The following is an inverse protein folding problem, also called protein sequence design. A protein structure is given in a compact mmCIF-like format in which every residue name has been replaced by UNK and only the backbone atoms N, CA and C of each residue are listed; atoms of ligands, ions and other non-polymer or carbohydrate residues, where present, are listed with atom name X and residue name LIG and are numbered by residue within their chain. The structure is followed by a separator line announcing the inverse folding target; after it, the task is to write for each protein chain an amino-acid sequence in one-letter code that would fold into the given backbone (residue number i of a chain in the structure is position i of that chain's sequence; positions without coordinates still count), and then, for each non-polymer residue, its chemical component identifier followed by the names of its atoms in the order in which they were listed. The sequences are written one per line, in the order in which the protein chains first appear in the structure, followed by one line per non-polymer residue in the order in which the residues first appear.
data_IF_964944794479
#
_entry.id   IF_964944794479
#
_cell.length_a   1.000
_cell.length_b   1.000
_cell.length_c   1.000
_cell.angle_alpha   90.00
_cell.angle_beta   90.00
_cell.angle_gamma   90.00
#
_symmetry.space_group_name_H-M   'P 1'
#
loop_
_entity.id
_entity.type
_entity.pdbx_description
1 polymer ?
#
# COMPACT_ATOMS: atom_id res chain seq x y z
N UNK A 1 -2.88 -5.93 -4.26
CA UNK A 1 -2.85 -5.73 -2.98
C UNK A 1 -2.01 -7.06 -2.52
N UNK A 2 -1.41 -6.75 -1.73
CA UNK A 2 -0.32 -7.66 -0.94
C UNK A 2 0.06 -7.82 0.53
N UNK A 3 -1.25 -7.88 0.88
CA UNK A 3 -1.40 -7.65 2.67
C UNK A 3 -1.28 -9.18 3.37
N UNK A 4 -0.46 -9.66 4.22
CA UNK A 4 -0.51 -11.11 4.42
C UNK A 4 -2.15 -10.98 5.53
N UNK A 5 -2.32 -10.13 6.15
CA UNK A 5 -3.53 -10.68 6.45
C UNK A 5 -4.40 -10.83 6.04
N UNK A 6 -5.13 -9.80 5.05
CA UNK A 6 -6.00 -10.46 3.95
C UNK A 6 -6.03 -11.26 3.14
N UNK A 7 -4.29 -11.65 2.64
CA UNK A 7 -4.40 -12.76 2.03
C UNK A 7 -4.50 -14.73 3.28
N UNK A 8 -4.56 -14.26 4.07
CA UNK A 8 -4.75 -15.38 5.15
C UNK A 8 -6.15 -15.43 5.60
N UNK A 9 -6.97 -14.51 5.76
CA UNK A 9 -8.36 -14.08 5.97
C UNK A 9 -9.61 -14.71 4.81
N UNK A 10 -10.13 -15.54 5.17
CA UNK A 10 -11.11 -16.71 4.40
C UNK A 10 -12.39 -15.81 3.78
N UNK A 11 -12.46 -14.52 4.80
CA UNK A 11 -13.86 -13.49 4.09
C UNK A 11 -12.99 -12.52 3.36
N UNK A 12 -11.99 -12.14 3.16
CA UNK A 12 -11.22 -11.17 2.26
C UNK A 12 -11.79 -11.61 1.02
N UNK A 13 -11.83 -10.40 -0.32
CA UNK A 13 -11.99 -10.33 -1.48
C UNK A 13 -11.21 -11.00 -2.29
N UNK A 14 -9.68 -11.13 -1.52
CA UNK A 14 -8.15 -11.30 -2.14
C UNK A 14 -8.24 -12.34 -1.51
N UNK A 15 -8.25 -13.34 -0.82
CA UNK A 15 -8.20 -14.33 0.05
C UNK A 15 -8.02 -15.58 -1.51
N UNK A 16 -8.24 -15.59 -2.44
CA UNK A 16 -8.28 -16.93 -3.17
C UNK A 16 -7.25 -16.05 -4.68
N UNK A 17 -6.96 -14.94 -4.63
CA UNK A 17 -5.64 -13.94 -5.28
C UNK A 17 -4.19 -15.06 -4.71
N UNK A 18 -3.99 -16.04 -6.03
CA UNK A 18 -2.73 -16.54 -5.58
C UNK A 18 -1.61 -16.07 -6.95
N UNK A 19 -1.21 -14.70 -6.22
CA UNK A 19 -0.24 -14.86 -7.47
C UNK A 19 1.55 -14.47 -6.46
N UNK A 20 1.97 -15.79 -5.70
CA UNK A 20 2.73 -15.78 -5.13
C UNK A 20 4.01 -15.04 -4.90
N UNK A 21 4.81 -15.34 -6.63
CA UNK A 21 5.77 -14.50 -6.47
C UNK A 21 5.63 -12.85 -6.46
N UNK A 22 4.38 -12.58 -7.08
CA UNK A 22 4.29 -10.83 -6.99
C UNK A 22 3.78 -10.42 -5.31
N UNK A 23 3.07 -11.37 -4.75
CA UNK A 23 2.44 -10.99 -3.59
C UNK A 23 3.80 -11.12 -2.59
N UNK A 24 5.02 -12.13 -2.57
CA UNK A 24 5.86 -12.13 -1.65
C UNK A 24 7.12 -11.05 -2.12
N UNK A 25 7.21 -10.37 -3.34
CA UNK A 25 8.25 -9.21 -3.49
C UNK A 25 7.27 -8.43 -2.56
N UNK A 26 5.94 -7.86 -2.95
CA UNK A 26 4.85 -6.61 -1.91
C UNK A 26 5.36 -6.96 -0.36
N UNK A 27 5.34 -7.85 -0.01
CA UNK A 27 5.54 -8.46 1.53
C UNK A 27 6.73 -7.95 1.58
N UNK A 28 7.55 -8.01 1.07
CA UNK A 28 9.14 -7.66 1.30
C UNK A 28 9.42 -6.44 1.61
N UNK A 29 8.74 -5.64 0.58
CA UNK A 29 8.72 -3.99 0.30
C UNK A 29 7.87 -3.51 1.19
N UNK A 30 6.84 -4.31 1.71
CA UNK A 30 6.38 -3.87 3.22
C UNK A 30 7.08 -3.81 4.73
N UNK A 31 7.81 -4.96 4.58
CA UNK A 31 8.56 -5.27 5.92
C UNK A 31 10.08 -4.28 5.52
N UNK A 32 10.05 -3.91 4.83
CA UNK A 32 11.43 -2.84 4.30
C UNK A 32 10.59 -1.50 4.79
N UNK A 33 9.66 -1.38 4.44
CA UNK A 33 8.92 0.21 4.46
C UNK A 33 8.92 0.11 6.35
N UNK A 34 8.52 -1.27 7.09
CA UNK A 34 8.62 -0.77 8.23
C UNK A 34 10.09 -0.50 9.23
N UNK A 35 10.67 -1.13 8.77
CA UNK A 35 11.96 -1.43 9.01
C UNK A 35 12.33 0.09 9.01
N UNK A 36 12.49 0.46 7.81
CA UNK A 36 12.85 2.05 7.57
C UNK A 36 12.32 2.78 8.25
N UNK A 37 11.16 2.53 8.60
CA UNK A 37 10.27 4.08 9.39
C UNK A 37 10.76 3.85 10.98
N UNK A 38 11.15 2.75 11.65
CA UNK A 38 11.57 2.23 12.82
C UNK A 38 13.16 2.93 12.93
N UNK A 39 14.07 2.99 11.85
CA UNK A 39 15.58 3.31 11.57
C UNK A 39 15.46 4.49 12.15
N UNK A 40 14.64 5.19 11.12
CA UNK A 40 14.05 6.79 11.14
C UNK A 40 13.24 7.65 11.76
N UNK A 41 12.54 6.86 12.90
CA UNK A 41 11.72 7.59 13.74
C UNK A 41 12.50 8.89 14.41
N UNK A 42 13.48 8.55 14.55
CA UNK A 42 14.32 10.29 15.37
C UNK A 42 14.61 11.22 14.32
N UNK A 43 14.15 10.90 13.09
CA UNK A 43 14.21 12.13 12.05
C UNK A 43 13.11 12.72 11.77
N UNK A 44 12.74 14.11 10.94
CA UNK A 44 11.56 14.19 9.98
C UNK A 44 11.04 13.48 8.80
N UNK A 45 11.42 12.27 8.47
CA UNK A 45 11.73 11.41 7.25
C UNK A 45 10.27 10.65 8.05
N UNK A 46 9.27 10.61 7.06
CA UNK A 46 7.97 10.06 7.39
C UNK A 46 8.28 8.82 6.02
N UNK A 47 7.98 7.50 6.37
CA UNK A 47 8.07 5.92 5.64
C UNK A 47 6.77 5.46 5.78
N UNK A 48 6.19 5.44 4.81
CA UNK A 48 4.72 4.76 4.54
C UNK A 48 4.53 4.11 3.03
N UNK A 49 4.07 2.63 2.95
CA UNK A 49 3.45 1.76 1.89
C UNK A 49 2.12 2.96 1.03
N UNK A 50 2.07 3.13 0.27
CA UNK A 50 0.90 3.56 -0.57
C UNK A 50 0.28 2.28 -1.67
N UNK A 51 -1.04 1.94 -1.10
CA UNK A 51 -2.13 1.15 -1.87
C UNK A 51 -2.56 2.16 -3.17
N UNK A 52 -2.37 2.17 -4.76
CA UNK A 52 -3.13 2.81 -5.32
C UNK A 52 -4.20 2.54 -5.74
N UNK A 53 -4.87 1.25 -5.51
CA UNK A 53 -6.05 0.20 -5.28
C UNK A 53 -5.95 -0.02 -7.30
N UNK A 54 -6.81 -0.59 -7.21
CA UNK A 54 -6.68 -1.41 -9.23
C UNK A 54 -7.26 -0.58 -10.03
N UNK A 55 -6.07 0.06 -10.59
CA UNK A 55 -6.29 1.13 -11.58
C UNK A 55 -5.89 0.64 -13.11
N UNK A 56 -6.55 1.59 -14.10
CA UNK A 56 -6.84 1.58 -15.08
C UNK A 56 -5.47 1.88 -15.77
N UNK A 57 -4.51 0.96 -16.25
CA UNK A 57 -3.51 1.16 -17.27
C UNK A 57 -2.99 -0.07 -17.58
N UNK A 58 -1.91 0.01 -18.06
CA UNK A 58 -1.14 -1.04 -18.84
C UNK A 58 -1.25 -2.42 -18.39
N UNK A 59 -1.06 -2.18 -16.92
CA UNK A 59 -0.85 -3.19 -15.96
C UNK A 59 -2.19 -3.71 -15.33
N UNK A 60 -3.02 -2.34 -15.00
CA UNK A 60 -3.98 -3.06 -14.41
C UNK A 60 -5.39 -3.38 -15.49
N UNK A 61 -5.08 -3.12 -16.38
CA UNK A 61 -6.36 -3.32 -17.70
C UNK A 61 -7.43 -2.57 -17.55
N UNK A 62 -8.20 -2.72 -19.04
CA UNK A 62 -9.49 -1.55 -19.09
C UNK A 62 -10.82 -1.65 -18.07
N UNK A 63 -10.73 -3.17 -17.47
CA UNK A 63 -11.60 -3.47 -16.53
C UNK A 63 -11.54 -3.05 -15.10
N UNK A 64 -10.19 -2.35 -14.70
CA UNK A 64 -10.03 -1.51 -13.16
C UNK A 64 -10.85 -0.70 -13.10
N UNK A 65 -11.45 -0.66 -11.64
CA UNK A 65 -12.58 0.14 -11.46
C UNK A 65 -12.26 1.79 -11.41
N UNK A 66 -10.65 2.11 -11.27
CA UNK A 66 -10.35 3.43 -10.70
C UNK A 66 -9.65 3.79 -11.65
N UNK A 67 -9.75 4.91 -11.94
CA UNK A 67 -8.81 5.79 -12.80
C UNK A 67 -7.82 6.32 -12.60
N UNK A 68 -6.99 7.07 -13.27
CA UNK A 68 -5.46 7.41 -13.47
C UNK A 68 -5.19 8.28 -11.75
N UNK A 69 -6.14 9.23 -12.02
CA UNK A 69 -6.17 10.12 -11.35
C UNK A 69 -6.36 10.44 -9.66
N UNK A 70 -7.70 8.98 -9.48
CA UNK A 70 -7.79 8.19 -8.45
C UNK A 70 -7.15 7.50 -7.96
N UNK A 71 -6.35 6.82 -8.69
CA UNK A 71 -4.89 6.10 -7.90
C UNK A 71 -3.52 6.59 -7.45
N UNK A 72 -3.53 7.53 -8.38
CA UNK A 72 -2.69 8.96 -7.97
C UNK A 72 -2.64 9.35 -6.59
N UNK A 73 -3.86 9.90 -6.11
CA UNK A 73 -4.41 10.36 -4.96
C UNK A 73 -3.43 10.03 -3.75
N UNK A 74 -3.31 8.66 -3.36
CA UNK A 74 -2.85 8.04 -2.00
C UNK A 74 -1.49 8.48 -1.72
N UNK A 75 -0.54 8.48 -3.25
CA UNK A 75 1.09 8.37 -3.45
C UNK A 75 0.77 10.61 -3.14
N UNK A 76 0.29 11.47 -4.02
CA UNK A 76 -0.07 12.80 -3.88
C UNK A 76 -0.36 13.40 -2.02
N UNK A 77 -1.14 12.55 -1.47
CA UNK A 77 -1.62 13.04 -0.27
C UNK A 77 -0.23 12.44 1.04
N UNK A 78 -0.11 11.24 0.40
CA UNK A 78 1.40 10.99 1.28
C UNK A 78 2.70 12.10 1.13
N UNK A 79 2.75 12.80 -0.39
CA UNK A 79 4.27 13.74 -0.41
C UNK A 79 3.65 15.35 0.83
N UNK A 80 2.30 15.36 0.52
CA UNK A 80 1.68 16.54 1.59
C UNK A 80 1.62 16.57 3.05
N UNK A 81 1.88 15.26 3.33
CA UNK A 81 1.51 14.91 4.97
C UNK A 81 1.87 15.92 5.74
N UNK A 82 1.81 16.27 6.79
CA UNK A 82 2.61 17.07 8.25
C UNK A 82 3.03 16.65 8.85
N UNK A 83 3.95 17.37 9.83
CA UNK A 83 5.09 16.48 10.69
C UNK A 83 3.61 15.43 11.53
N UNK A 84 3.08 15.76 12.37
CA UNK A 84 2.13 14.58 12.55
C UNK A 84 1.30 13.67 11.70
N UNK A 85 1.25 13.41 10.69
CA UNK A 85 1.23 12.40 9.67
C UNK A 85 1.82 11.20 10.10
N UNK A 86 1.11 10.58 9.22
CA UNK A 86 1.32 8.84 9.43
C UNK A 86 2.90 8.33 9.08
N UNK A 87 3.30 7.39 9.72
CA UNK A 87 4.58 6.68 9.61
C UNK A 87 4.70 5.29 9.71
N UNK A 88 5.10 4.78 8.98
CA UNK A 88 5.12 3.37 8.98
C UNK A 88 3.89 2.51 8.71
N UNK A 89 3.07 3.35 8.49
CA UNK A 89 1.80 2.77 7.70
C UNK A 89 1.41 2.27 6.33
N UNK A 90 0.70 1.47 6.27
CA UNK A 90 0.37 0.79 5.05
C UNK A 90 -1.55 1.89 4.47
N UNK A 91 -0.84 2.50 3.62
CA UNK A 91 -2.07 3.43 3.13
C UNK A 91 -2.97 3.08 2.08
N UNK A 92 -4.31 3.89 1.70
CA UNK A 92 -5.15 3.77 0.78
C UNK A 92 -6.39 4.67 0.88
N UNK A 93 -6.48 5.45 0.09
CA UNK A 93 -7.14 6.92 0.07
C UNK A 93 -7.94 7.38 1.38
N UNK A 94 -6.60 7.27 1.89
CA UNK A 94 -6.53 8.13 3.59
C UNK A 94 -6.40 7.17 4.77
N UNK A 95 -6.91 5.68 4.44
CA UNK A 95 -7.37 4.86 5.45
C UNK A 95 -6.06 3.54 5.22
N UNK A 96 -6.03 3.77 6.71
CA UNK A 96 -4.84 2.61 7.08
C UNK A 96 -5.39 0.94 7.03
N UNK A 97 -4.72 0.22 6.02
CA UNK A 97 -4.70 -0.86 5.12
C UNK A 97 -3.85 -1.68 6.41
N UNK A 98 -4.23 -2.86 6.80
CA UNK A 98 -3.17 -4.32 7.47
C UNK A 98 -2.58 -4.70 6.55
N UNK A 99 -0.91 -5.05 7.11
CA UNK A 99 0.06 -5.56 6.54
C UNK A 99 0.15 -6.73 5.98
#
# INVERSE_FOLDING_TARGET
MASLTLHADHSSPIYDIKLLAYNSSKTALNQFTIHLAQALKNSSVKVNAAHPGWVKTDLGGEYAPMEITEGAKTIVDLCLIEDNGPNGAFIHLGNNLPW
#
